data_IF_032848955967
#
_entry.id   IF_032848955967
#
_cell.length_a   1.000
_cell.length_b   1.000
_cell.length_c   1.000
_cell.angle_alpha   90.00
_cell.angle_beta   90.00
_cell.angle_gamma   90.00
#
_symmetry.space_group_name_H-M   'P 1'
#
loop_
_entity.id
_entity.type
_entity.pdbx_description
1 polymer ?
#
# COMPACT_ATOMS: atom_id res chain seq x y z
N UNK A 1 48.69 -50.54 30.23
CA UNK A 1 46.75 -50.38 30.58
C UNK A 1 46.43 -51.10 30.85
N UNK A 2 45.50 -51.04 31.95
CA UNK A 2 44.74 -51.88 32.80
C UNK A 2 44.16 -52.21 31.88
N UNK A 3 42.69 -53.14 32.08
CA UNK A 3 41.55 -53.40 31.35
C UNK A 3 40.59 -52.29 31.82
N UNK A 4 40.54 -51.59 32.98
CA UNK A 4 39.91 -50.56 33.10
C UNK A 4 39.75 -49.41 32.12
N UNK A 5 41.17 -49.46 32.72
CA UNK A 5 41.29 -48.10 31.14
C UNK A 5 41.18 -48.25 30.11
N UNK A 6 40.93 -49.61 29.48
CA UNK A 6 40.65 -49.77 27.93
C UNK A 6 38.42 -49.64 27.87
N UNK A 7 38.33 -49.91 28.95
CA UNK A 7 36.87 -50.15 28.99
C UNK A 7 36.43 -48.53 29.83
N UNK A 8 37.03 -47.90 30.47
CA UNK A 8 36.53 -46.57 30.84
C UNK A 8 36.97 -45.37 29.21
N UNK A 9 37.84 -45.59 28.44
CA UNK A 9 37.96 -44.82 27.50
C UNK A 9 36.59 -45.55 25.97
N UNK A 10 36.48 -46.89 26.14
CA UNK A 10 35.65 -47.24 25.14
C UNK A 10 33.96 -46.65 25.37
N UNK A 11 33.60 -46.40 27.39
CA UNK A 11 32.53 -45.92 27.66
C UNK A 11 33.04 -44.27 27.38
N UNK A 12 33.58 -43.51 27.30
CA UNK A 12 33.51 -42.30 26.81
C UNK A 12 33.38 -42.18 25.68
N UNK A 13 34.34 -42.88 24.81
CA UNK A 13 34.08 -42.60 23.14
C UNK A 13 32.53 -43.39 22.92
N UNK A 14 31.67 -43.84 23.33
CA UNK A 14 30.32 -44.23 23.19
C UNK A 14 29.79 -43.19 23.53
N UNK A 15 29.86 -42.64 24.36
CA UNK A 15 29.27 -41.14 25.11
C UNK A 15 29.47 -39.75 24.07
N UNK A 16 30.46 -39.89 24.10
CA UNK A 16 31.10 -38.88 22.77
C UNK A 16 29.80 -38.74 21.46
N UNK A 17 30.05 -40.29 20.84
CA UNK A 17 29.11 -40.63 19.73
C UNK A 17 27.83 -40.45 19.91
N UNK A 18 27.11 -40.76 21.20
CA UNK A 18 25.69 -40.26 21.13
C UNK A 18 25.55 -39.06 21.20
N UNK A 19 26.15 -38.20 21.75
CA UNK A 19 25.90 -36.59 22.00
C UNK A 19 26.43 -35.83 20.25
N UNK A 20 27.38 -36.93 19.48
CA UNK A 20 27.09 -35.77 18.27
C UNK A 20 26.14 -36.82 17.24
N UNK A 21 25.38 -37.43 17.36
CA UNK A 21 24.52 -37.84 16.78
C UNK A 21 23.01 -37.29 16.73
N UNK A 22 23.46 -37.23 18.10
CA UNK A 22 21.70 -36.42 18.94
C UNK A 22 21.92 -34.58 18.34
N UNK A 23 23.36 -34.34 18.45
CA UNK A 23 23.72 -32.50 17.78
C UNK A 23 23.30 -32.50 16.41
N UNK A 24 23.90 -34.15 15.36
CA UNK A 24 23.47 -33.93 14.22
C UNK A 24 22.13 -33.93 13.49
N UNK A 25 21.09 -35.16 14.52
CA UNK A 25 19.67 -34.49 14.55
C UNK A 25 19.45 -33.78 14.90
N UNK A 26 19.61 -33.01 15.86
CA UNK A 26 19.10 -31.39 16.22
C UNK A 26 19.43 -30.76 15.21
N UNK A 27 20.59 -30.89 14.39
CA UNK A 27 21.18 -30.00 13.34
C UNK A 27 20.23 -29.82 12.05
N UNK A 28 19.90 -31.62 11.66
CA UNK A 28 19.35 -31.59 10.97
C UNK A 28 17.77 -31.14 11.05
N UNK A 29 17.07 -31.52 12.20
CA UNK A 29 16.09 -31.29 12.66
C UNK A 29 15.37 -29.51 12.12
N UNK A 30 16.87 -29.11 12.66
CA UNK A 30 16.50 -27.36 12.93
C UNK A 30 16.48 -27.59 11.37
N UNK A 31 17.73 -27.63 10.39
CA UNK A 31 17.30 -27.36 9.00
C UNK A 31 16.12 -27.82 7.82
N UNK A 32 15.34 -29.23 8.73
CA UNK A 32 14.30 -29.10 7.82
C UNK A 32 12.93 -28.37 8.52
N UNK A 33 13.06 -27.90 9.46
CA UNK A 33 12.01 -26.92 10.11
C UNK A 33 12.30 -25.47 9.66
N UNK A 34 13.39 -24.91 9.62
CA UNK A 34 13.56 -23.61 8.88
C UNK A 34 13.37 -23.75 7.44
N UNK A 35 13.06 -25.30 6.19
CA UNK A 35 12.99 -25.32 5.33
C UNK A 35 11.01 -25.26 5.51
N UNK A 36 10.20 -24.17 5.15
CA UNK A 36 9.26 -23.89 4.84
C UNK A 36 8.92 -25.52 3.90
N UNK A 37 7.78 -26.33 4.40
CA UNK A 37 7.23 -27.27 3.49
C UNK A 37 6.62 -26.35 2.52
N UNK A 38 7.53 -26.60 1.11
CA UNK A 38 6.88 -26.46 0.05
C UNK A 38 5.90 -27.38 -0.29
N UNK A 39 5.01 -27.26 0.32
CA UNK A 39 3.42 -27.84 -0.28
C UNK A 39 3.26 -27.39 -2.07
N UNK A 40 4.44 -28.23 -2.53
CA UNK A 40 4.41 -28.30 -3.93
C UNK A 40 2.94 -29.50 -4.52
N UNK A 41 2.16 -28.31 -4.11
CA UNK A 41 1.09 -29.11 -4.51
C UNK A 41 0.89 -27.77 -6.10
N UNK A 42 1.98 -28.10 -6.60
CA UNK A 42 1.78 -27.91 -8.26
C UNK A 42 0.54 -28.66 -8.81
N UNK A 43 -0.73 -28.52 -7.94
CA UNK A 43 -2.05 -29.09 -8.63
C UNK A 43 -2.47 -27.65 -9.44
N UNK A 44 -1.81 -27.61 -10.30
CA UNK A 44 -1.92 -26.61 -12.08
C UNK A 44 -3.66 -27.40 -12.09
N UNK A 45 -4.31 -26.97 -11.42
CA UNK A 45 -5.76 -27.05 -11.68
C UNK A 45 -6.31 -25.98 -12.36
N UNK A 46 -5.59 -25.49 -13.44
CA UNK A 46 -5.99 -24.71 -14.42
C UNK A 46 -7.27 -24.68 -14.47
N UNK A 47 -7.98 -23.45 -14.03
CA UNK A 47 -9.30 -24.24 -13.68
C UNK A 47 -10.33 -24.13 -16.01
N UNK A 48 -10.99 -24.88 -15.26
CA UNK A 48 -10.91 -25.45 -17.09
C UNK A 48 -12.11 -24.76 -17.43
N UNK A 49 -12.17 -24.08 -18.67
CA UNK A 49 -12.62 -22.94 -19.38
C UNK A 49 -14.00 -23.92 -19.79
N UNK A 50 -15.54 -23.02 -18.81
CA UNK A 50 -16.64 -22.85 -19.12
C UNK A 50 -17.40 -21.98 -19.85
N UNK A 51 -18.17 -21.79 -20.87
CA UNK A 51 -19.29 -20.55 -20.95
C UNK A 51 -19.60 -20.16 -19.84
N UNK A 52 -20.19 -18.79 -19.60
CA UNK A 52 -21.47 -18.23 -18.71
C UNK A 52 -22.60 -19.59 -19.08
N UNK A 53 -23.06 -19.49 -17.77
CA UNK A 53 -24.64 -20.41 -18.39
C UNK A 53 -25.28 -19.13 -19.18
N UNK A 54 -25.46 -18.11 -18.44
CA UNK A 54 -26.79 -17.09 -19.66
C UNK A 54 -25.77 -17.46 -21.39
N UNK A 55 -24.81 -16.98 -21.23
CA UNK A 55 -24.40 -17.43 -23.04
C UNK A 55 -24.85 -18.76 -23.41
N UNK A 56 -24.59 -19.51 -22.59
CA UNK A 56 -25.40 -21.25 -22.84
C UNK A 56 -26.44 -21.11 -22.92
N UNK A 57 -27.55 -20.96 -22.34
CA UNK A 57 -29.13 -20.96 -22.40
C UNK A 57 -29.46 -19.57 -23.66
N UNK A 58 -28.95 -18.62 -23.96
CA UNK A 58 -28.99 -18.37 -25.20
C UNK A 58 -28.95 -18.94 -26.50
N UNK A 59 -27.48 -19.87 -26.12
CA UNK A 59 -27.56 -20.82 -27.24
C UNK A 59 -28.49 -21.59 -27.41
N UNK A 60 -28.85 -22.46 -26.38
CA UNK A 60 -29.97 -23.36 -26.69
C UNK A 60 -31.41 -22.77 -26.98
N UNK A 61 -31.38 -21.88 -26.73
CA UNK A 61 -33.01 -21.20 -27.05
C UNK A 61 -32.74 -20.37 -28.74
N UNK A 62 -32.02 -21.23 -29.52
CA UNK A 62 -31.68 -20.61 -30.87
C UNK A 62 -32.22 -19.84 -31.25
N UNK A 63 -33.91 -20.34 -31.34
CA UNK A 63 -34.81 -19.99 -32.72
C UNK A 63 -35.23 -18.57 -32.48
N UNK A 64 -34.46 -17.81 -31.61
CA UNK A 64 -35.59 -16.12 -30.83
C UNK A 64 -33.98 -15.40 -30.72
N UNK A 65 -33.04 -15.59 -30.33
CA UNK A 65 -32.25 -14.81 -29.66
C UNK A 65 -30.69 -14.99 -30.77
N UNK A 66 -30.80 -15.50 -31.33
CA UNK A 66 -29.66 -15.77 -32.39
C UNK A 66 -29.02 -14.34 -33.23
N UNK A 67 -30.23 -13.29 -33.12
CA UNK A 67 -30.28 -12.18 -33.76
C UNK A 67 -29.58 -11.18 -32.59
N UNK A 68 -29.36 -11.22 -31.63
CA UNK A 68 -29.12 -10.76 -30.11
C UNK A 68 -27.62 -9.95 -30.52
N UNK A 69 -26.78 -8.76 -31.06
CA UNK A 69 -25.50 -8.15 -30.96
C UNK A 69 -24.66 -8.53 -30.05
N UNK A 70 -25.19 -8.46 -28.67
CA UNK A 70 -24.38 -8.60 -27.67
C UNK A 70 -24.64 -10.25 -27.49
N UNK A 71 -25.25 -10.96 -28.07
CA UNK A 71 -24.88 -12.82 -27.57
C UNK A 71 -23.82 -12.70 -28.48
N UNK A 72 -23.20 -12.30 -29.65
CA UNK A 72 -22.47 -12.40 -30.97
C UNK A 72 -21.02 -11.83 -30.25
N UNK A 73 -20.97 -10.38 -29.30
CA UNK A 73 -19.88 -9.71 -29.06
C UNK A 73 -19.59 -10.80 -27.84
N UNK A 74 -20.19 -11.38 -27.04
CA UNK A 74 -19.88 -12.23 -25.37
C UNK A 74 -19.39 -13.24 -25.99
N UNK A 75 -19.60 -14.28 -27.26
CA UNK A 75 -19.41 -15.26 -27.97
C UNK A 75 -17.51 -15.02 -28.54
N UNK A 76 -17.91 -13.89 -28.93
CA UNK A 76 -16.68 -13.39 -29.76
C UNK A 76 -15.39 -13.24 -28.81
N UNK A 77 -15.67 -12.41 -27.74
CA UNK A 77 -14.86 -11.93 -26.10
C UNK A 77 -14.51 -13.14 -25.55
N UNK A 78 -14.99 -14.40 -25.45
CA UNK A 78 -15.33 -15.58 -24.90
C UNK A 78 -13.95 -16.42 -25.66
N UNK A 79 -14.31 -16.64 -26.74
CA UNK A 79 -13.75 -16.93 -27.64
C UNK A 79 -12.08 -16.55 -27.61
N UNK A 80 -11.86 -15.04 -28.52
CA UNK A 80 -10.41 -14.31 -27.52
C UNK A 80 -9.87 -14.51 -26.45
N UNK A 81 -10.69 -14.41 -25.26
CA UNK A 81 -10.24 -14.74 -24.25
C UNK A 81 -9.64 -16.49 -23.70
N UNK A 82 -10.70 -17.21 -24.58
CA UNK A 82 -9.67 -18.78 -24.45
C UNK A 82 -8.48 -18.96 -25.13
N UNK A 83 -8.47 -18.26 -26.00
CA UNK A 83 -6.98 -18.32 -27.04
C UNK A 83 -6.09 -17.09 -26.18
N UNK A 84 -6.34 -16.23 -25.76
CA UNK A 84 -5.09 -15.34 -24.95
C UNK A 84 -5.25 -15.27 -23.67
N UNK A 85 -6.12 -16.14 -22.87
CA UNK A 85 -5.88 -16.33 -21.37
C UNK A 85 -4.09 -17.11 -21.05
N UNK A 86 -4.02 -17.96 -22.32
CA UNK A 86 -2.56 -18.79 -21.95
C UNK A 86 -1.69 -18.35 -22.75
N UNK A 87 -1.97 -17.46 -23.01
CA UNK A 87 -1.07 -16.80 -24.11
C UNK A 87 0.36 -15.86 -22.73
N UNK A 88 1.69 -16.51 -23.05
CA UNK A 88 3.01 -16.00 -22.22
C UNK A 88 2.76 -14.01 -22.22
N UNK A 89 2.33 -14.08 -23.09
CA UNK A 89 2.25 -12.09 -23.10
C UNK A 89 1.23 -11.72 -22.56
N UNK A 90 -0.02 -11.96 -22.36
CA UNK A 90 -1.21 -11.43 -21.55
C UNK A 90 -0.47 -11.62 -20.43
N UNK A 91 -0.45 -12.92 -19.98
CA UNK A 91 -0.07 -13.30 -18.34
C UNK A 91 1.48 -12.33 -17.87
N UNK A 92 2.09 -12.34 -18.87
CA UNK A 92 3.13 -11.32 -18.57
C UNK A 92 2.91 -9.81 -18.44
N UNK A 93 2.33 -9.50 -19.44
CA UNK A 93 1.44 -8.17 -19.20
C UNK A 93 0.82 -8.05 -17.77
N UNK A 94 -0.33 -8.76 -17.52
CA UNK A 94 -0.73 -8.53 -16.25
C UNK A 94 -0.21 -8.66 -14.78
N UNK A 95 1.22 -9.80 -14.86
CA UNK A 95 2.19 -9.78 -13.59
C UNK A 95 2.77 -8.42 -13.62
N UNK A 96 3.17 -7.82 -15.24
CA UNK A 96 4.20 -6.57 -14.66
C UNK A 96 3.21 -5.37 -14.11
N UNK A 97 1.92 -5.29 -14.84
CA UNK A 97 0.69 -4.34 -14.46
C UNK A 97 0.49 -4.82 -12.84
N UNK A 98 0.37 -5.59 -12.41
CA UNK A 98 -0.25 -5.77 -11.48
C UNK A 98 1.09 -5.49 -9.90
N UNK A 99 2.66 -5.79 -10.64
CA UNK A 99 3.69 -6.00 -9.66
C UNK A 99 3.76 -4.00 -9.79
N UNK A 100 3.30 -3.38 -10.52
CA UNK A 100 3.76 -2.21 -10.46
C UNK A 100 2.57 -1.41 -9.59
N UNK A 101 1.47 -2.68 -9.95
CA UNK A 101 0.30 -1.74 -8.60
C UNK A 101 0.45 -2.15 -7.32
N UNK A 102 1.36 -3.17 -6.96
CA UNK A 102 1.64 -4.16 -5.58
C UNK A 102 2.34 -2.76 -5.57
N UNK A 103 3.78 -2.72 -5.79
CA UNK A 103 4.67 -1.41 -5.72
C UNK A 103 4.37 -0.19 -5.01
N UNK A 104 3.19 0.41 -6.23
CA UNK A 104 2.95 1.52 -5.68
C UNK A 104 1.96 1.52 -4.39
N UNK A 105 1.10 0.27 -3.90
CA UNK A 105 0.50 -0.27 -2.84
C UNK A 105 1.94 0.29 -1.88
N UNK A 106 2.72 -0.91 -1.66
CA UNK A 106 4.13 -0.50 -0.82
C UNK A 106 4.05 1.20 -0.46
N UNK A 107 4.57 1.32 -1.55
CA UNK A 107 5.04 3.10 -1.35
C UNK A 107 4.05 4.28 -1.51
N UNK A 108 2.42 4.41 -1.81
CA UNK A 108 1.57 5.25 -1.31
C UNK A 108 0.87 4.93 -0.58
N UNK A 109 0.72 4.08 -0.08
CA UNK A 109 -0.18 3.09 1.37
C UNK A 109 0.39 3.18 2.60
N UNK A 110 -0.41 3.30 3.42
CA UNK A 110 0.02 2.73 4.96
C UNK A 110 0.28 1.39 5.16
N UNK A 111 0.21 0.51 4.23
CA UNK A 111 0.80 -1.01 3.60
C UNK A 111 2.47 -0.91 3.96
N UNK A 112 2.98 -0.27 3.20
CA UNK A 112 4.26 0.09 3.63
C UNK A 112 5.22 0.07 4.66
N UNK A 113 3.98 0.27 5.80
CA UNK A 113 4.85 0.36 7.28
C UNK A 113 4.74 -1.09 7.47
N UNK A 114 4.01 -1.85 7.17
CA UNK A 114 4.17 -3.37 7.79
C UNK A 114 4.44 -4.40 6.77
N UNK A 115 4.88 -4.09 5.19
CA UNK A 115 4.98 -4.95 4.21
C UNK A 115 6.29 -3.77 3.76
N UNK A 116 7.32 -5.05 3.25
CA UNK A 116 8.78 -4.24 2.73
C UNK A 116 8.65 -4.87 1.17
N UNK A 117 8.23 -6.03 0.66
CA UNK A 117 7.99 -6.49 -0.24
C UNK A 117 6.80 -7.20 -0.50
N UNK A 118 6.51 -7.35 -1.86
CA UNK A 118 5.02 -8.20 -1.90
C UNK A 118 5.28 -8.59 -3.42
N UNK A 119 5.26 -9.97 -3.48
CA UNK A 119 5.92 -11.40 -5.06
C UNK A 119 4.53 -11.41 -5.25
N UNK A 120 4.76 -11.19 -6.61
CA UNK A 120 3.38 -12.54 -6.91
C UNK A 120 3.98 -14.01 -7.14
N UNK A 121 3.17 -14.51 -6.31
CA UNK A 121 3.70 -15.96 -6.54
C UNK A 121 2.66 -17.03 -8.00
N UNK A 122 1.69 -16.34 -7.53
CA UNK A 122 0.67 -17.23 -8.72
C UNK A 122 -0.07 -16.27 -9.76
N UNK A 123 -0.62 -16.57 -11.02
CA UNK A 123 -1.49 -15.75 -11.28
C UNK A 123 -2.46 -16.19 -12.21
N UNK A 124 -3.62 -16.64 -12.14
CA UNK A 124 -4.49 -17.12 -12.80
C UNK A 124 -5.45 -16.31 -12.93
N UNK A 125 -5.65 -15.71 -14.36
CA UNK A 125 -6.78 -15.02 -14.94
C UNK A 125 -8.53 -15.77 -15.12
N UNK A 126 -8.98 -16.94 -14.20
CA UNK A 126 -9.86 -17.47 -14.27
C UNK A 126 -10.13 -18.07 -15.60
N UNK A 127 -11.45 -19.25 -15.21
CA UNK A 127 -11.91 -19.50 -16.44
C UNK A 127 -13.08 -19.01 -17.23
N UNK A 128 -13.42 -17.98 -17.44
CA UNK A 128 -14.07 -17.16 -18.18
C UNK A 128 -14.14 -15.57 -18.21
N UNK A 129 -14.11 -15.13 -19.65
CA UNK A 129 -14.43 -13.18 -19.54
C UNK A 129 -15.54 -13.22 -18.96
N UNK A 130 -16.00 -11.97 -18.32
CA UNK A 130 -16.97 -10.93 -18.33
C UNK A 130 -18.13 -11.12 -18.99
N UNK A 131 -19.53 -11.95 -18.64
CA UNK A 131 -20.25 -12.13 -19.31
C UNK A 131 -21.18 -10.28 -19.43
N UNK A 132 -21.64 -9.82 -20.57
CA UNK A 132 -21.96 -8.52 -20.80
C UNK A 132 -23.73 -8.83 -20.96
N UNK A 133 -24.84 -8.52 -19.84
CA UNK A 133 -25.94 -8.72 -20.00
C UNK A 133 -26.73 -7.69 -20.75
N UNK A 134 -26.16 -6.35 -20.92
CA UNK A 134 -26.56 -5.25 -21.79
C UNK A 134 -25.33 -4.28 -21.93
N UNK A 135 -25.69 -3.71 -23.25
CA UNK A 135 -24.97 -2.36 -24.03
C UNK A 135 -25.99 -1.63 -24.43
N UNK A 136 -25.75 0.05 -23.97
CA UNK A 136 -26.15 1.06 -24.03
C UNK A 136 -25.41 2.28 -24.55
N UNK A 137 -25.85 2.81 -25.30
CA UNK A 137 -25.45 3.91 -25.48
C UNK A 137 -25.68 4.91 -24.54
N UNK A 138 -25.37 5.76 -23.78
CA UNK A 138 -26.21 7.15 -22.61
C UNK A 138 -25.65 8.58 -23.64
N UNK A 139 -24.47 8.76 -24.45
CA UNK A 139 -24.04 9.86 -24.92
C UNK A 139 -23.13 9.84 -25.66
N UNK A 140 -23.56 10.83 -26.59
CA UNK A 140 -22.21 10.86 -27.76
C UNK A 140 -22.76 12.52 -28.04
N UNK A 141 -21.37 13.20 -28.20
CA UNK A 141 -21.13 14.42 -28.03
C UNK A 141 -20.41 14.39 -29.69
N UNK A 142 -20.69 15.45 -30.38
CA UNK A 142 -20.23 15.43 -31.96
C UNK A 142 -19.29 16.92 -31.78
N UNK A 143 -18.24 17.25 -32.74
CA UNK A 143 -17.73 17.90 -32.70
C UNK A 143 -18.35 18.93 -33.61
N UNK A 144 -18.51 20.70 -33.39
CA UNK A 144 -19.44 21.29 -33.88
C UNK A 144 -18.90 21.87 -34.83
N UNK A 145 -17.61 21.74 -35.65
CA UNK A 145 -17.99 21.90 -36.83
C UNK A 145 -17.03 21.27 -37.69
N UNK A 146 -16.46 19.57 -37.17
CA UNK A 146 -16.11 18.46 -38.05
C UNK A 146 -17.13 17.50 -38.22
N UNK A 147 -17.92 17.51 -37.33
CA UNK A 147 -18.95 16.45 -37.31
C UNK A 147 -18.74 15.14 -36.30
N UNK A 148 -17.39 14.75 -36.40
CA UNK A 148 -16.97 13.54 -35.32
C UNK A 148 -17.38 13.27 -34.32
N UNK A 149 -17.01 12.56 -33.86
CA UNK A 149 -17.12 11.94 -32.18
C UNK A 149 -16.10 12.41 -31.48
N UNK A 150 -16.56 13.27 -30.64
CA UNK A 150 -15.77 13.92 -29.75
C UNK A 150 -15.76 13.09 -28.48
N UNK A 151 -17.37 12.80 -27.74
CA UNK A 151 -16.92 12.11 -26.79
C UNK A 151 -17.92 10.48 -27.06
N UNK A 152 -17.70 9.99 -26.18
CA UNK A 152 -18.95 8.81 -26.61
C UNK A 152 -18.75 7.67 -25.13
N UNK A 153 -20.01 7.99 -24.73
CA UNK A 153 -20.49 6.64 -23.42
C UNK A 153 -21.40 5.96 -23.62
N UNK A 154 -20.43 4.63 -23.35
CA UNK A 154 -21.67 3.37 -23.18
C UNK A 154 -21.84 2.48 -21.63
N UNK A 155 -22.63 2.22 -21.65
CA UNK A 155 -23.16 1.61 -20.37
C UNK A 155 -23.19 -0.09 -20.86
N UNK A 156 -22.34 -1.00 -19.99
CA UNK A 156 -22.24 -2.00 -19.81
C UNK A 156 -22.87 -2.58 -18.95
N UNK A 157 -23.71 -3.64 -18.79
CA UNK A 157 -23.93 -4.19 -17.49
C UNK A 157 -23.23 -5.84 -17.53
N UNK A 158 -21.85 -5.62 -16.41
CA UNK A 158 -21.29 -6.41 -16.83
C UNK A 158 -21.43 -7.67 -15.14
N UNK A 159 -20.82 -8.95 -15.35
CA UNK A 159 -21.16 -10.08 -14.37
C UNK A 159 -20.12 -10.64 -15.23
N UNK A 160 -19.07 -11.33 -13.94
CA UNK A 160 -18.27 -11.68 -14.28
C UNK A 160 -18.29 -13.18 -13.33
N UNK A 161 -17.89 -13.93 -13.01
CA UNK A 161 -17.91 -15.09 -12.49
C UNK A 161 -16.33 -16.45 -12.59
N UNK A 162 -15.68 -16.14 -13.03
CA UNK A 162 -14.67 -16.44 -13.83
C UNK A 162 -13.37 -17.18 -12.56
N UNK A 163 -13.48 -16.45 -11.10
CA UNK A 163 -12.60 -16.97 -9.96
C UNK A 163 -11.30 -16.57 -10.69
N UNK A 164 -11.16 -15.00 -10.93
CA UNK A 164 -9.98 -14.97 -11.03
C UNK A 164 -9.17 -14.83 -9.95
N UNK A 165 -7.39 -15.31 -9.71
CA UNK A 165 -7.00 -15.80 -8.51
C UNK A 165 -5.61 -15.11 -8.67
N UNK A 166 -4.93 -14.23 -7.26
CA UNK A 166 -3.76 -13.74 -6.90
C UNK A 166 -2.89 -14.65 -6.42
N UNK A 167 -2.30 -15.28 -6.12
CA UNK A 167 -0.86 -15.78 -4.97
C UNK A 167 -0.34 -14.76 -4.64
N UNK A 168 -0.05 -13.93 -3.81
CA UNK A 168 1.47 -13.28 -3.07
C UNK A 168 1.77 -13.51 -1.91
N UNK A 169 3.11 -13.35 -2.24
CA UNK A 169 3.91 -13.53 -1.37
C UNK A 169 4.53 -12.42 -0.58
N UNK A 170 4.26 -11.87 0.68
CA UNK A 170 4.58 -10.73 1.79
C UNK A 170 5.29 -11.01 2.26
N UNK A 171 6.64 -9.97 2.13
CA UNK A 171 8.24 -10.20 3.47
C UNK A 171 7.60 -9.03 4.32
N UNK A 172 6.99 -9.48 5.62
CA UNK A 172 7.47 -8.29 6.23
C UNK A 172 8.87 -7.18 6.90
N UNK A 173 8.46 -6.25 8.01
CA UNK A 173 9.38 -5.32 8.32
C UNK A 173 10.41 -6.06 9.54
N UNK A 174 9.42 -7.40 9.89
CA UNK A 174 10.28 -7.95 11.07
C UNK A 174 10.71 -8.90 10.08
N UNK A 175 10.79 -8.98 9.43
CA UNK A 175 11.90 -10.41 8.42
C UNK A 175 10.46 -11.64 9.07
N UNK A 176 9.32 -11.76 9.20
CA UNK A 176 8.87 -12.33 8.85
C UNK A 176 7.85 -12.40 7.35
N UNK A 177 7.98 -13.67 7.21
CA UNK A 177 6.80 -14.07 5.95
C UNK A 177 5.29 -14.23 6.06
N UNK A 178 4.58 -13.85 5.18
CA UNK A 178 3.12 -14.01 5.05
C UNK A 178 2.85 -14.21 3.70
N UNK A 179 1.20 -15.26 3.71
CA UNK A 179 0.98 -15.36 1.96
C UNK A 179 -0.05 -15.41 2.49
N UNK A 180 -0.64 -14.39 0.65
CA UNK A 180 -2.15 -14.19 0.71
C UNK A 180 -2.68 -14.67 -0.03
N UNK A 181 -3.87 -15.48 -0.71
CA UNK A 181 -4.34 -15.86 -2.02
C UNK A 181 -5.55 -15.36 -2.16
N UNK A 182 -6.04 -14.08 -2.79
CA UNK A 182 -7.03 -13.48 -3.25
C UNK A 182 -8.05 -14.05 -4.31
N UNK A 183 -8.87 -14.81 -3.77
CA UNK A 183 -9.92 -15.02 -5.60
C UNK A 183 -11.20 -14.34 -5.58
N UNK A 184 -11.25 -13.84 -6.73
CA UNK A 184 -12.54 -13.03 -7.15
C UNK A 184 -13.78 -13.97 -7.71
N UNK A 185 -14.37 -14.45 -6.76
CA UNK A 185 -15.22 -15.27 -7.45
C UNK A 185 -16.43 -14.81 -8.17
N UNK A 186 -16.83 -13.75 -8.04
CA UNK A 186 -18.25 -12.79 -8.47
C UNK A 186 -17.67 -11.36 -8.66
N UNK A 187 -17.86 -11.02 -9.98
CA UNK A 187 -18.33 -9.13 -9.54
C UNK A 187 -19.23 -8.88 -10.76
N UNK A 188 -20.23 -8.19 -10.42
CA UNK A 188 -21.26 -7.34 -11.03
C UNK A 188 -21.74 -6.01 -10.90
N UNK A 189 -21.95 -5.90 -11.85
CA UNK A 189 -22.35 -3.81 -11.83
C UNK A 189 -22.39 -3.23 -13.03
N UNK A 190 -23.14 -2.30 -12.69
CA UNK A 190 -23.40 -0.90 -14.55
C UNK A 190 -21.61 -0.35 -14.30
N UNK A 191 -21.12 -0.61 -15.68
CA UNK A 191 -20.05 -0.02 -15.74
C UNK A 191 -20.45 1.19 -17.11
N UNK A 192 -19.22 2.41 -17.22
CA UNK A 192 -19.62 3.26 -18.19
C UNK A 192 -17.90 2.84 -18.52
N UNK A 193 -18.19 2.61 -20.31
CA UNK A 193 -16.94 2.53 -21.17
C UNK A 193 -17.12 3.89 -21.79
N UNK A 194 -16.20 4.75 -21.49
CA UNK A 194 -16.41 6.17 -21.82
C UNK A 194 -14.86 6.54 -22.86
N UNK A 195 -15.54 7.00 -23.82
CA UNK A 195 -13.87 7.46 -25.35
C UNK A 195 -14.27 8.65 -25.14
N UNK A 196 -13.26 9.46 -24.82
CA UNK A 196 -12.87 10.82 -24.93
C UNK A 196 -11.70 11.44 -25.69
N UNK A 197 -11.80 12.80 -26.69
CA UNK A 197 -10.71 13.35 -26.83
C UNK A 197 -9.98 14.61 -26.07
N UNK A 198 -10.95 14.93 -25.37
CA UNK A 198 -10.13 16.21 -24.89
C UNK A 198 -9.63 15.41 -22.62
N UNK A 199 -8.58 15.79 -22.60
CA UNK A 199 -7.38 16.73 -23.11
C UNK A 199 -6.55 16.39 -24.18
N UNK A 200 -6.97 15.20 -24.24
CA UNK A 200 -5.98 13.78 -25.16
C UNK A 200 -6.87 12.99 -25.37
N UNK A 201 -6.82 12.09 -26.54
CA UNK A 201 -7.61 11.03 -27.06
C UNK A 201 -7.19 9.86 -25.77
N UNK A 202 -8.61 9.02 -25.06
CA UNK A 202 -8.35 8.24 -24.58
C UNK A 202 -9.54 7.68 -24.12
N UNK A 203 -8.92 6.29 -23.31
CA UNK A 203 -10.83 5.27 -23.01
C UNK A 203 -10.65 5.32 -21.48
N UNK A 204 -11.81 5.04 -21.21
CA UNK A 204 -11.89 4.55 -19.71
C UNK A 204 -12.89 3.76 -19.14
N UNK A 205 -12.72 2.69 -18.85
CA UNK A 205 -13.53 1.61 -18.10
C UNK A 205 -13.95 2.07 -16.65
N UNK A 206 -15.24 2.44 -16.29
CA UNK A 206 -15.57 2.51 -14.53
C UNK A 206 -16.97 1.84 -13.98
N UNK A 207 -17.36 1.59 -13.07
CA UNK A 207 -18.02 1.52 -12.68
C UNK A 207 -19.11 2.53 -12.19
N UNK A 208 -20.30 2.81 -12.62
CA UNK A 208 -21.08 3.97 -12.26
C UNK A 208 -21.14 4.16 -10.56
N UNK A 209 -21.49 2.99 -10.15
CA UNK A 209 -21.82 2.56 -8.69
C UNK A 209 -21.11 1.70 -7.97
N UNK A 210 -21.19 1.70 -6.48
CA UNK A 210 -20.60 0.46 -5.66
C UNK A 210 -20.88 -1.10 -6.90
N UNK A 211 -19.77 -1.61 -7.08
CA UNK A 211 -19.84 -3.10 -7.90
C UNK A 211 -20.16 -4.20 -6.45
N UNK A 212 -21.10 -4.90 -7.04
CA UNK A 212 -21.33 -6.27 -5.99
C UNK A 212 -19.74 -7.02 -6.15
N UNK A 213 -19.44 -7.30 -5.09
CA UNK A 213 -18.15 -8.13 -5.39
C UNK A 213 -18.17 -8.76 -4.07
N UNK A 214 -17.72 -10.11 -4.48
CA UNK A 214 -17.60 -11.31 -3.62
C UNK A 214 -16.16 -11.97 -4.08
N UNK A 215 -15.40 -11.95 -2.62
CA UNK A 215 -13.61 -12.42 -2.52
C UNK A 215 -13.84 -13.55 -1.82
N UNK A 216 -13.34 -14.53 -2.13
CA UNK A 216 -12.62 -15.82 -1.53
C UNK A 216 -10.97 -15.31 -0.87
N UNK A 217 -10.63 -15.43 -0.06
CA UNK A 217 -9.10 -15.05 0.99
C UNK A 217 -9.11 -15.54 1.77
N UNK A 218 -7.92 -16.25 1.64
CA UNK A 218 -7.23 -17.23 2.17
C UNK A 218 -5.64 -16.60 2.55
N UNK A 219 -5.18 -16.47 3.49
CA UNK A 219 -3.92 -16.29 4.45
C UNK A 219 -3.29 -16.86 5.46
N UNK A 220 -2.30 -17.07 5.24
CA UNK A 220 -1.00 -18.05 5.63
C UNK A 220 0.03 -17.24 6.18
N UNK A 221 0.30 -17.24 7.39
CA UNK A 221 1.71 -16.71 8.70
C UNK A 221 2.09 -17.80 9.34
N UNK A 222 3.50 -17.59 9.14
CA UNK A 222 3.99 -18.73 9.37
C UNK A 222 4.23 -19.72 9.12
N UNK A 223 3.35 -20.31 8.33
CA UNK A 223 2.73 -21.82 7.78
C UNK A 223 1.76 -22.61 9.37
N UNK A 224 0.62 -21.42 9.61
CA UNK A 224 -0.26 -21.39 10.37
C UNK A 224 -1.55 -20.68 9.50
N UNK A 225 -2.66 -21.27 9.42
CA UNK A 225 -3.69 -20.75 8.30
C UNK A 225 -4.09 -19.47 9.62
N UNK A 226 -4.06 -18.81 9.16
CA UNK A 226 -4.92 -17.37 10.41
C UNK A 226 -6.40 -17.69 9.80
N UNK A 227 -7.43 -17.81 10.87
CA UNK A 227 -8.76 -17.87 10.80
C UNK A 227 -9.38 -16.88 10.17
N UNK A 228 -9.83 -17.21 8.55
CA UNK A 228 -10.47 -15.87 8.00
C UNK A 228 -11.72 -16.03 7.62
N UNK A 229 -12.15 -15.96 9.05
CA UNK A 229 -13.78 -15.33 9.49
C UNK A 229 -14.29 -14.07 9.09
N UNK A 230 -13.88 -14.05 7.81
CA UNK A 230 -14.86 -12.59 6.98
C UNK A 230 -16.44 -13.21 7.19
N UNK A 231 -17.32 -13.83 7.54
CA UNK A 231 -18.18 -13.94 7.39
C UNK A 231 -19.31 -13.63 8.77
N UNK A 232 -18.61 -13.15 9.50
CA UNK A 232 -19.46 -12.61 10.78
C UNK A 232 -18.79 -11.85 11.78
N UNK A 233 -18.44 -10.44 11.21
CA UNK A 233 -18.39 -9.18 12.13
C UNK A 233 -19.16 -7.96 12.11
N UNK A 234 -19.92 -7.78 12.29
CA UNK A 234 -20.87 -6.66 12.41
C UNK A 234 -20.11 -6.92 14.36
N UNK A 235 -19.57 -5.90 14.96
CA UNK A 235 -19.37 -5.85 16.48
C UNK A 235 -17.80 -6.40 16.58
N UNK A 236 -17.24 -5.32 17.28
CA UNK A 236 -15.91 -5.19 18.10
C UNK A 236 -15.04 -5.51 18.23
N UNK A 237 -13.77 -4.48 18.11
CA UNK A 237 -12.67 -4.10 18.76
C UNK A 237 -11.40 -5.29 18.03
N UNK A 238 -10.99 -4.22 17.48
CA UNK A 238 -9.40 -4.12 17.32
C UNK A 238 -8.34 -5.26 17.34
N UNK A 239 -8.36 -5.81 15.69
CA UNK A 239 -7.51 -6.37 15.40
C UNK A 239 -7.64 -6.70 13.88
N UNK A 240 -7.18 -5.65 13.05
CA UNK A 240 -7.52 -5.60 11.82
C UNK A 240 -6.52 -6.98 11.23
N UNK A 241 -7.28 -7.91 10.49
CA UNK A 241 -6.40 -9.32 9.85
C UNK A 241 -5.83 -8.38 9.17
N UNK A 242 -4.41 -9.57 8.56
CA UNK A 242 -3.97 -9.43 7.25
C UNK A 242 -4.51 -9.68 5.83
N UNK A 243 -5.42 -10.10 5.81
CA UNK A 243 -6.35 -10.08 4.93
C UNK A 243 -7.33 -8.72 4.60
N UNK A 244 -7.56 -7.67 5.79
CA UNK A 244 -8.65 -6.83 6.10
C UNK A 244 -7.60 -5.45 5.87
N UNK A 245 -6.15 -5.81 5.89
CA UNK A 245 -5.58 -4.26 5.48
C UNK A 245 -5.17 -4.68 3.64
N UNK A 246 -4.80 -5.71 3.29
CA UNK A 246 -4.62 -6.12 2.08
C UNK A 246 -6.17 -5.62 1.30
N UNK A 247 -6.96 -6.24 1.75
CA UNK A 247 -8.53 -5.86 1.14
C UNK A 247 -8.61 -4.55 0.85
N UNK A 248 -8.43 -3.15 2.49
CA UNK A 248 -8.47 -2.04 2.22
C UNK A 248 -7.90 -1.28 1.16
N UNK A 249 -6.23 -1.88 1.81
CA UNK A 249 -5.04 -0.91 0.01
C UNK A 249 -6.10 -1.55 -1.32
N UNK A 250 -6.03 -2.65 -1.22
CA UNK A 250 -6.52 -3.44 -2.50
C UNK A 250 -8.11 -2.30 -3.18
N UNK A 251 -9.25 -2.45 -2.14
CA UNK A 251 -10.28 -1.15 -2.50
C UNK A 251 -9.58 0.23 -2.75
N UNK A 252 -9.23 0.24 -1.68
CA UNK A 252 -8.69 2.00 -2.05
C UNK A 252 -8.07 2.16 -3.43
N UNK A 253 -7.68 1.28 -4.25
CA UNK A 253 -6.73 1.43 -5.46
C UNK A 253 -7.32 0.86 -6.54
N UNK A 254 -8.38 -0.03 -6.20
CA UNK A 254 -9.58 0.07 -6.86
C UNK A 254 -11.00 0.68 -7.20
N UNK A 255 -10.57 1.98 -6.44
CA UNK A 255 -11.47 3.09 -6.08
C UNK A 255 -11.19 3.54 -7.51
N UNK A 256 -12.09 4.02 -8.20
CA UNK A 256 -11.42 4.51 -9.75
C UNK A 256 -11.16 6.37 -10.11
N UNK A 257 -10.18 6.24 -9.19
CA UNK A 257 -9.51 7.78 -8.81
C UNK A 257 -7.84 7.56 -10.01
N UNK A 258 -7.66 6.28 -10.12
CA UNK A 258 -6.54 6.11 -10.79
C UNK A 258 -6.73 5.88 -12.96
N UNK A 259 -7.80 6.56 -12.98
CA UNK A 259 -8.20 6.34 -14.73
C UNK A 259 -8.57 8.03 -14.91
N UNK A 260 -8.47 8.68 -13.71
CA UNK A 260 -9.31 9.92 -14.07
C UNK A 260 -8.00 11.37 -14.17
N UNK A 261 -8.15 11.91 -15.17
CA UNK A 261 -7.18 13.19 -15.56
C UNK A 261 -7.53 14.24 -14.13
N UNK A 262 -6.42 15.01 -13.69
CA UNK A 262 -6.21 15.81 -12.41
C UNK A 262 -6.70 16.93 -13.04
N UNK A 263 -8.36 17.17 -13.26
CA UNK A 263 -9.12 18.37 -12.91
C UNK A 263 -10.53 18.36 -12.95
N UNK A 264 -11.21 19.16 -12.15
CA UNK A 264 -12.94 19.24 -12.35
C UNK A 264 -13.52 17.87 -11.94
N UNK A 265 -13.47 17.62 -10.73
CA UNK A 265 -14.33 17.03 -10.20
C UNK A 265 -14.41 18.49 -8.60
N UNK A 266 -15.03 19.02 -8.55
CA UNK A 266 -15.11 20.25 -7.68
C UNK A 266 -16.99 20.53 -8.02
N UNK A 267 -17.95 19.80 -8.30
CA UNK A 267 -19.47 20.02 -7.67
C UNK A 267 -19.84 18.81 -8.37
N UNK A 268 -20.75 18.22 -7.37
CA UNK A 268 -21.67 17.53 -7.35
C UNK A 268 -21.33 15.94 -6.12
N UNK A 269 -22.60 16.37 -5.21
CA UNK A 269 -22.39 15.07 -4.07
C UNK A 269 -22.99 15.94 -2.70
N UNK A 270 -24.25 16.82 -2.49
CA UNK A 270 -25.16 16.79 -1.67
C UNK A 270 -26.35 15.65 -1.85
N UNK A 271 -25.72 15.16 -0.56
CA UNK A 271 -26.73 14.13 -0.20
C UNK A 271 -26.87 13.52 0.97
N UNK A 272 -27.33 14.14 2.28
CA UNK A 272 -27.52 14.20 3.61
C UNK A 272 -28.36 12.72 3.86
N UNK A 273 -28.03 11.71 4.88
CA UNK A 273 -28.68 11.19 5.84
C UNK A 273 -28.10 10.59 6.50
N UNK A 274 -28.35 10.56 8.28
CA UNK A 274 -28.74 10.08 9.23
C UNK A 274 -28.00 9.23 10.15
N UNK A 275 -27.61 9.73 11.31
CA UNK A 275 -26.58 9.05 12.65
C UNK A 275 -27.44 7.81 13.09
N UNK A 276 -26.47 6.50 13.31
CA UNK A 276 -26.79 5.85 14.17
C UNK A 276 -26.47 6.03 15.70
N UNK A 277 -26.97 5.57 17.00
CA UNK A 277 -27.13 6.55 17.77
C UNK A 277 -26.19 5.67 18.66
N UNK A 278 -25.47 6.59 19.62
CA UNK A 278 -23.87 6.20 20.79
C UNK A 278 -24.27 5.09 21.69
N UNK A 279 -23.45 4.23 21.71
CA UNK A 279 -23.23 3.77 23.25
C UNK A 279 -22.69 4.43 24.23
N UNK A 280 -23.09 4.26 25.47
CA UNK A 280 -22.95 4.86 26.86
C UNK A 280 -21.73 4.45 27.53
N UNK A 281 -20.72 5.28 27.43
CA UNK A 281 -19.81 5.06 29.09
C UNK A 281 -19.29 3.78 29.54
N UNK A 282 -18.32 3.16 29.88
CA UNK A 282 -17.33 2.86 30.84
C UNK A 282 -16.13 3.53 30.29
N UNK A 283 -14.99 3.77 31.51
CA UNK A 283 -14.21 4.31 31.73
C UNK A 283 -12.74 3.76 31.56
N UNK A 284 -12.03 4.38 31.02
CA UNK A 284 -10.37 4.35 31.69
C UNK A 284 -9.35 5.27 31.03
N UNK A 285 -9.33 6.31 32.16
CA UNK A 285 -7.69 7.20 32.36
C UNK A 285 -7.88 7.96 31.09
N UNK A 286 -8.72 8.97 30.70
CA UNK A 286 -7.76 10.24 30.22
C UNK A 286 -7.55 11.31 31.52
N UNK A 287 -6.28 11.48 31.44
CA UNK A 287 -5.61 12.38 31.87
C UNK A 287 -6.36 14.21 31.60
N UNK A 288 -6.59 14.78 32.66
CA UNK A 288 -7.50 16.19 32.20
C UNK A 288 -6.70 17.26 31.34
N UNK A 289 -6.61 17.18 29.74
CA UNK A 289 -6.92 18.58 29.98
C UNK A 289 -7.92 18.44 28.88
N UNK A 290 -8.79 19.95 28.94
CA UNK A 290 -10.13 20.08 27.70
C UNK A 290 -9.56 20.32 26.49
N UNK A 291 -9.42 19.72 25.40
CA UNK A 291 -9.26 19.73 24.28
C UNK A 291 -10.12 19.82 23.07
N UNK A 292 -11.28 21.27 23.66
CA UNK A 292 -12.42 21.91 22.95
C UNK A 292 -11.98 22.74 22.08
N UNK A 293 -10.27 22.76 21.44
CA UNK A 293 -9.71 23.57 20.41
C UNK A 293 -9.35 22.81 19.31
N UNK A 294 -10.24 23.74 17.73
CA UNK A 294 -9.24 23.24 16.96
C UNK A 294 -7.72 22.90 17.04
N UNK A 295 -7.33 21.49 16.30
CA UNK A 295 -5.43 21.55 16.54
C UNK A 295 -5.27 22.93 15.16
N UNK A 296 -5.37 22.35 14.30
CA UNK A 296 -4.79 23.77 13.28
C UNK A 296 -5.10 25.39 14.44
N UNK A 297 -5.82 25.07 15.00
CA UNK A 297 -5.58 26.79 15.78
C UNK A 297 -4.73 26.42 16.70
N UNK A 298 -4.64 25.37 17.51
CA UNK A 298 -3.55 25.34 18.35
C UNK A 298 -1.83 25.32 17.58
N UNK A 299 -1.94 24.44 16.66
CA UNK A 299 -0.88 24.69 15.65
C UNK A 299 0.02 25.90 15.39
N UNK A 300 -1.20 27.14 14.97
CA UNK A 300 -0.98 27.96 14.70
C UNK A 300 -0.56 29.11 15.92
N UNK A 301 -1.58 28.73 16.69
CA UNK A 301 -1.00 29.61 18.32
C UNK A 301 0.91 29.52 18.59
N UNK A 302 0.74 28.21 18.70
CA UNK A 302 2.59 28.01 19.14
C UNK A 302 3.12 27.84 17.72
N UNK A 303 3.15 28.03 16.32
CA UNK A 303 3.67 29.36 15.79
C UNK A 303 4.15 30.18 15.47
N UNK A 304 2.76 30.81 16.04
CA UNK A 304 2.89 32.78 16.44
C UNK A 304 4.16 32.69 17.55
N UNK A 305 3.92 32.01 18.99
CA UNK A 305 4.57 32.48 19.59
C UNK A 305 5.99 31.56 19.85
N UNK A 306 6.44 31.13 18.02
CA UNK A 306 7.96 30.48 18.19
C UNK A 306 8.82 31.53 17.03
N UNK A 307 9.81 31.84 18.67
CA UNK A 307 10.90 31.94 17.44
C UNK A 307 11.76 31.35 16.75
N UNK A 308 11.44 31.19 15.49
CA UNK A 308 12.70 30.40 14.67
C UNK A 308 13.49 31.09 13.67
N UNK A 309 13.49 32.71 13.90
CA UNK A 309 14.92 32.96 13.36
C UNK A 309 16.54 32.82 14.02
N UNK A 310 16.59 32.56 15.12
CA UNK A 310 17.78 31.91 15.80
C UNK A 310 17.87 30.88 16.73
N UNK A 311 17.14 29.91 16.18
CA UNK A 311 17.27 28.75 16.82
C UNK A 311 18.30 27.69 16.14
N UNK A 312 19.07 26.67 16.41
CA UNK A 312 20.14 25.57 16.19
C UNK A 312 19.01 24.23 16.03
N UNK A 313 19.56 23.68 14.84
CA UNK A 313 18.96 22.00 14.62
C UNK A 313 17.83 21.41 15.42
N UNK A 314 18.79 21.26 16.47
CA UNK A 314 17.97 20.32 17.84
C UNK A 314 16.66 20.77 18.28
N UNK A 315 17.52 22.49 18.16
CA UNK A 315 16.18 23.09 18.70
C UNK A 315 14.96 23.70 18.21
N UNK A 316 15.36 23.27 16.75
CA UNK A 316 14.03 23.74 15.61
C UNK A 316 13.49 22.51 15.88
N UNK A 317 13.78 20.59 15.59
CA UNK A 317 13.20 19.56 15.82
C UNK A 317 11.93 19.45 17.01
N UNK A 318 12.64 19.89 18.19
CA UNK A 318 11.72 20.14 19.15
C UNK A 318 10.71 21.08 18.93
N UNK A 319 10.40 22.20 18.47
CA UNK A 319 9.42 23.43 17.99
C UNK A 319 8.75 22.47 16.89
N UNK A 320 9.09 21.73 16.20
CA UNK A 320 8.25 21.74 14.86
C UNK A 320 7.39 20.55 15.38
N UNK A 321 8.07 19.04 16.66
CA UNK A 321 7.33 18.90 17.25
C UNK A 321 6.12 19.20 18.18
N UNK A 322 6.31 20.26 18.78
CA UNK A 322 5.64 21.01 19.50
C UNK A 322 4.06 21.05 18.55
N UNK A 323 4.42 21.91 17.23
CA UNK A 323 3.53 22.52 16.56
C UNK A 323 2.68 21.49 15.73
N UNK A 324 3.29 20.32 15.68
CA UNK A 324 3.16 18.99 14.64
C UNK A 324 2.03 17.74 16.10
N UNK A 325 2.49 17.65 17.30
CA UNK A 325 1.68 17.50 18.25
C UNK A 325 0.12 17.35 18.03
N UNK A 326 -0.29 18.64 17.74
CA UNK A 326 -2.06 18.83 17.85
C UNK A 326 -2.77 17.65 16.91
N UNK A 327 -1.88 17.22 15.86
CA UNK A 327 -2.11 16.69 14.53
C UNK A 327 -2.21 14.87 14.98
N UNK A 328 -1.63 14.52 16.11
CA UNK A 328 -0.95 13.29 16.23
C UNK A 328 -2.34 12.03 16.95
N UNK A 329 -2.25 11.54 15.80
CA UNK A 329 -3.63 10.41 16.18
C UNK A 329 -4.63 10.83 15.09
N UNK A 330 -4.41 12.17 14.96
CA UNK A 330 -6.19 12.18 14.05
C UNK A 330 -5.27 11.94 12.10
N UNK A 331 -6.26 11.26 11.75
CA UNK A 331 -6.15 10.85 10.24
C UNK A 331 -5.83 11.79 8.58
N UNK A 332 -4.92 12.29 8.39
CA UNK A 332 -4.93 12.63 7.75
C UNK A 332 -5.86 14.15 6.90
N UNK A 333 -6.79 13.06 5.88
CA UNK A 333 -8.08 12.89 5.31
C UNK A 333 -9.03 14.08 6.39
N UNK A 334 -8.88 13.98 7.65
CA UNK A 334 -9.89 14.71 8.44
C UNK A 334 -9.21 16.44 8.79
N UNK A 335 -7.86 15.99 8.85
CA UNK A 335 -7.28 17.04 9.04
C UNK A 335 -7.07 18.51 8.01
N UNK A 336 -7.38 17.85 6.98
CA UNK A 336 -7.00 18.58 5.09
C UNK A 336 -8.91 18.78 4.83
N UNK A 337 -10.15 18.06 5.40
CA UNK A 337 -11.22 18.52 5.47
C UNK A 337 -11.70 19.68 6.61
N UNK A 338 -10.66 19.64 7.70
CA UNK A 338 -10.48 20.70 9.03
C UNK A 338 -9.81 22.35 8.44
N UNK A 339 -8.89 21.93 7.62
CA UNK A 339 -7.89 22.93 6.88
C UNK A 339 -8.66 23.43 5.63
N UNK A 340 -9.70 23.13 5.22
CA UNK A 340 -10.41 23.66 4.33
C UNK A 340 -11.54 24.17 4.99
N UNK A 341 -12.53 23.85 5.66
CA UNK A 341 -13.26 24.53 6.52
C UNK A 341 -13.27 25.78 7.45
N UNK A 342 -12.29 25.36 8.24
CA UNK A 342 -11.61 26.48 9.26
C UNK A 342 -10.57 27.53 8.40
N UNK A 343 -10.21 27.70 7.47
CA UNK A 343 -9.17 28.19 6.78
C UNK A 343 -10.10 30.05 7.00
N UNK A 344 -11.42 29.79 6.75
CA UNK A 344 -12.43 31.25 6.38
C UNK A 344 -12.19 31.35 7.51
N UNK A 345 -12.39 31.28 8.73
CA UNK A 345 -12.59 31.36 10.78
C UNK A 345 -11.58 32.79 10.53
N UNK A 346 -10.36 32.26 10.30
CA UNK A 346 -8.94 32.65 10.90
C UNK A 346 -8.75 34.12 10.54
N UNK A 347 -8.54 34.68 12.30
CA UNK A 347 -8.33 36.03 12.47
C UNK A 347 -9.56 37.25 11.77
N UNK A 348 -10.79 36.63 11.95
CA UNK A 348 -12.26 37.16 11.56
C UNK A 348 -12.55 38.22 12.07
N UNK A 349 -11.79 38.17 13.51
CA UNK A 349 -12.21 39.15 14.31
C UNK A 349 -11.01 40.97 13.89
N UNK A 350 -10.32 40.81 13.43
CA UNK A 350 -9.54 41.57 13.03
C UNK A 350 -9.92 42.33 11.65
N UNK A 351 -9.33 43.74 11.11
CA UNK A 351 -9.62 44.29 10.25
C UNK A 351 -8.60 43.84 9.01
N UNK A 352 -9.40 43.83 7.93
CA UNK A 352 -8.74 43.07 6.49
C UNK A 352 -7.29 42.92 6.43
N UNK A 353 -7.10 44.23 6.11
CA UNK A 353 -5.09 44.69 6.33
C UNK A 353 -4.14 44.32 6.96
N UNK A 354 -4.69 43.95 8.54
CA UNK A 354 -4.15 43.47 9.54
C UNK A 354 -4.31 42.15 9.39
N UNK A 355 -5.05 41.45 9.32
CA UNK A 355 -5.31 39.77 8.65
C UNK A 355 -4.62 39.58 8.00
N UNK A 356 -3.91 39.90 6.58
CA UNK A 356 -2.85 39.83 5.61
C UNK A 356 -1.98 40.03 6.79
N UNK A 357 -1.67 40.99 7.56
CA UNK A 357 -0.32 41.00 7.83
C UNK A 357 -0.15 39.78 8.94
N UNK A 358 -1.01 39.50 9.36
CA UNK A 358 -0.72 38.66 10.76
C UNK A 358 -0.67 36.96 9.66
N UNK A 359 -1.57 36.97 8.99
CA UNK A 359 -1.05 35.42 7.91
C UNK A 359 0.13 35.59 7.39
N UNK A 360 0.80 36.44 6.71
CA UNK A 360 2.16 36.49 6.42
C UNK A 360 3.07 36.63 7.48
N UNK A 361 2.92 37.20 8.82
CA UNK A 361 3.81 36.92 9.59
C UNK A 361 3.98 35.44 9.98
N UNK A 362 2.83 34.86 9.92
CA UNK A 362 2.81 33.05 10.58
C UNK A 362 3.37 32.16 9.61
N UNK A 363 2.91 32.73 8.42
CA UNK A 363 3.43 31.86 6.81
C UNK A 363 4.74 32.39 6.69
N UNK A 364 5.15 33.21 7.17
CA UNK A 364 6.70 33.70 6.86
C UNK A 364 7.69 32.92 7.83
N UNK A 365 6.91 32.51 9.06
CA UNK A 365 7.44 31.05 10.24
C UNK A 365 7.47 29.75 9.93
N UNK A 366 6.45 29.56 9.12
CA UNK A 366 6.06 28.43 8.63
C UNK A 366 7.13 27.78 7.61
N UNK A 367 7.33 29.37 7.07
CA UNK A 367 8.18 28.49 5.62
C UNK A 367 9.81 28.02 5.87
N UNK A 368 9.88 28.81 7.09
CA UNK A 368 11.58 28.55 7.86
C UNK A 368 11.41 27.02 8.39
N UNK A 369 10.18 26.91 9.24
CA UNK A 369 9.84 25.47 9.66
C UNK A 369 9.99 24.38 9.04
N UNK A 370 9.61 24.39 7.68
CA UNK A 370 8.98 23.71 6.35
C UNK A 370 10.33 23.68 5.58
N UNK A 371 11.46 24.45 5.67
CA UNK A 371 12.34 24.18 4.97
C UNK A 371 13.88 23.51 5.81
N UNK A 372 13.69 23.79 6.87
CA UNK A 372 14.49 23.16 8.03
C UNK A 372 14.35 21.49 8.00
N UNK A 373 12.71 21.68 8.08
CA UNK A 373 12.44 19.38 8.10
C UNK A 373 12.45 18.74 6.45
N UNK A 374 12.54 20.21 5.47
CA UNK A 374 12.51 19.72 4.11
C UNK A 374 13.81 18.79 3.96
N UNK A 375 14.68 19.71 4.45
CA UNK A 375 16.57 19.69 4.85
C UNK A 375 16.74 18.48 5.51
N UNK A 376 16.33 18.42 6.26
CA UNK A 376 16.31 17.27 7.36
C UNK A 376 15.91 15.82 6.51
N UNK A 377 14.43 15.76 6.02
CA UNK A 377 14.75 14.94 5.38
C UNK A 377 14.99 14.23 4.15
N UNK A 378 15.73 15.52 2.95
CA UNK A 378 16.53 15.13 2.19
C UNK A 378 18.00 14.38 2.73
N UNK A 379 18.36 15.26 3.97
CA UNK A 379 19.96 14.41 4.18
C UNK A 379 19.57 13.05 4.96
N UNK A 380 18.59 12.89 5.29
CA UNK A 380 17.85 11.19 5.91
C UNK A 380 17.92 10.04 4.24
N UNK A 381 17.42 10.96 3.80
CA UNK A 381 16.76 10.17 1.83
C UNK A 381 18.15 9.63 1.58
N UNK A 382 19.18 10.88 1.48
CA UNK A 382 20.54 10.75 0.89
C UNK A 382 21.26 9.90 1.62
N UNK A 383 21.34 9.77 2.98
CA UNK A 383 21.94 8.67 3.97
C UNK A 383 21.67 7.31 4.01
N UNK A 384 20.34 6.90 3.71
CA UNK A 384 19.69 5.97 3.23
C UNK A 384 20.00 5.25 2.15
N UNK A 385 19.83 6.03 1.25
CA UNK A 385 20.57 5.72 0.05
C UNK A 385 21.98 5.12 -0.26
N UNK A 386 22.54 5.99 0.31
CA UNK A 386 23.53 5.47 0.79
C UNK A 386 24.40 4.23 0.98
N UNK A 387 23.99 4.42 2.27
CA UNK A 387 23.75 2.84 3.06
C UNK A 387 23.29 1.25 2.12
N UNK A 388 22.06 2.02 1.63
CA UNK A 388 21.83 0.89 0.50
C UNK A 388 22.68 0.43 -0.62
N UNK A 389 23.18 1.54 -1.31
CA UNK A 389 24.38 1.54 -2.42
C UNK A 389 25.56 0.48 -1.92
N UNK A 390 25.82 1.09 -0.47
CA UNK A 390 27.33 0.32 0.38
C UNK A 390 26.60 -0.82 0.44
N UNK A 391 25.57 -1.37 0.94
CA UNK A 391 25.32 -2.70 1.29
C UNK A 391 25.10 -3.78 0.18
N UNK A 392 24.30 -3.13 -0.88
CA UNK A 392 24.17 -3.36 -2.62
C UNK A 392 26.23 -3.84 -3.23
N UNK A 393 26.87 -2.65 -3.15
CA UNK A 393 28.06 -2.96 -3.68
C UNK A 393 28.99 -4.15 -3.01
N UNK A 394 28.47 -4.49 -1.70
CA UNK A 394 29.06 -5.57 -0.43
C UNK A 394 28.67 -6.80 -1.01
N UNK A 395 27.37 -7.12 -1.21
CA UNK A 395 26.98 -8.09 -2.14
C UNK A 395 27.39 -8.63 -3.26
N UNK A 396 27.64 -7.72 -4.29
CA UNK A 396 28.94 -7.82 -5.08
C UNK A 396 29.93 -7.83 -5.49
N UNK A 397 30.79 -7.35 -4.53
CA UNK A 397 32.28 -7.82 -4.03
C UNK A 397 32.54 -9.07 -3.59
N UNK A 398 31.38 -9.50 -2.93
CA UNK A 398 31.31 -10.89 -1.78
C UNK A 398 31.20 -12.14 -3.08
N UNK A 399 30.70 -12.11 -4.13
CA UNK A 399 30.16 -12.92 -5.58
C UNK A 399 31.57 -12.73 -6.26
N UNK A 400 32.52 -11.86 -6.75
CA UNK A 400 33.37 -11.77 -7.43
C UNK A 400 34.73 -12.60 -6.84
N UNK A 401 34.81 -12.71 -5.48
CA UNK A 401 35.29 -13.12 -4.30
C UNK A 401 35.61 -15.05 -4.35
N UNK A 402 34.19 -14.87 -4.62
CA UNK A 402 34.17 -16.79 -5.13
C UNK A 402 34.25 -17.58 -6.44
N UNK A 403 34.98 -16.55 -7.21
CA UNK A 403 35.21 -17.02 -8.46
C UNK A 403 37.21 -17.16 -8.56
N UNK A 404 37.67 -16.38 -7.65
CA UNK A 404 39.52 -15.92 -7.44
C UNK A 404 39.64 -16.23 -6.24
N UNK A 405 39.56 -17.66 -5.58
CA UNK A 405 40.20 -18.41 -4.28
C UNK A 405 40.69 -19.50 -5.53
N UNK A 406 41.64 -18.56 -6.07
CA UNK A 406 42.85 -19.75 -5.88
C UNK A 406 44.20 -18.79 -6.46
N UNK A 407 44.57 -18.16 -5.27
CA UNK A 407 45.96 -17.61 -5.29
C UNK A 407 45.76 -16.90 -4.26
N UNK A 408 46.13 -17.04 -2.43
CA UNK A 408 47.21 -16.14 -1.42
C UNK A 408 47.06 -16.98 -0.46
N UNK A 409 47.74 -17.62 0.29
CA UNK A 409 47.77 -18.53 1.61
C UNK A 409 48.64 -17.28 2.08
N UNK A 410 48.82 -16.29 2.83
CA UNK A 410 49.95 -15.43 3.87
C UNK A 410 49.20 -14.02 4.27
N UNK A 411 48.53 -15.44 5.79
CA UNK A 411 47.93 -13.84 6.51
C UNK A 411 47.46 -14.95 7.61
N UNK A 412 48.46 -14.66 8.80
CA UNK A 412 48.31 -15.30 10.05
C UNK A 412 47.20 -14.90 11.00
N UNK A 413 45.99 -15.55 11.21
CA UNK A 413 44.81 -14.74 12.13
C UNK A 413 43.96 -16.00 11.68
N UNK A 414 43.25 -16.11 12.72
CA UNK A 414 42.35 -17.10 13.45
C UNK A 414 41.08 -17.21 12.66
N UNK A 415 40.47 -18.10 11.29
CA UNK A 415 39.44 -17.64 10.73
C UNK A 415 38.05 -17.08 11.77
N UNK A 416 38.08 -17.51 12.90
CA UNK A 416 36.96 -17.82 13.33
C UNK A 416 36.67 -16.19 14.09
N UNK A 417 37.29 -15.51 14.42
CA UNK A 417 37.14 -14.31 15.07
C UNK A 417 37.21 -13.11 13.75
N UNK A 418 37.48 -13.46 12.76
CA UNK A 418 37.33 -12.12 11.62
C UNK A 418 35.60 -12.78 11.33
N UNK A 419 35.28 -14.24 10.95
CA UNK A 419 34.10 -14.30 10.23
C UNK A 419 33.07 -13.58 11.77
N UNK A 420 33.19 -13.30 13.16
CA UNK A 420 32.11 -12.88 14.39
C UNK A 420 32.61 -11.29 13.84
N UNK A 421 33.44 -11.09 13.63
CA UNK A 421 33.57 -9.48 13.19
C UNK A 421 32.81 -8.61 12.70
N UNK A 422 32.76 -9.70 11.67
CA UNK A 422 32.21 -9.27 10.15
C UNK A 422 30.11 -9.33 10.52
N UNK A 423 30.20 -10.43 11.16
CA UNK A 423 28.74 -10.47 11.60
C UNK A 423 28.26 -9.77 12.20
N UNK A 424 29.29 -9.24 13.27
CA UNK A 424 28.71 -7.65 14.39
C UNK A 424 28.67 -6.76 13.66
N UNK A 425 29.97 -6.74 13.05
CA UNK A 425 29.33 -5.05 12.26
C UNK A 425 28.20 -4.82 10.73
N UNK A 426 28.08 -6.38 10.75
CA UNK A 426 26.81 -6.23 9.52
C UNK A 426 25.55 -6.40 10.34
N UNK A 427 24.85 -6.58 11.70
CA UNK A 427 24.26 -6.13 12.47
C UNK A 427 24.07 -5.04 12.95
N UNK A 428 25.58 -3.85 13.36
CA UNK A 428 25.72 -2.90 13.59
C UNK A 428 25.05 -1.69 12.11
N UNK A 429 25.59 -1.90 10.80
CA UNK A 429 25.23 -1.38 9.81
C UNK A 429 23.01 -1.99 9.19
N UNK A 430 22.97 -3.12 9.63
CA UNK A 430 21.68 -2.96 9.48
C UNK A 430 20.84 -2.29 10.83
N UNK A 431 21.08 -2.43 11.87
CA UNK A 431 20.35 -1.53 13.13
C UNK A 431 20.80 -0.23 12.85
N UNK A 432 21.35 0.62 12.30
CA UNK A 432 21.81 2.08 11.73
C UNK A 432 20.93 2.30 10.57
N UNK A 433 21.24 1.43 9.62
CA UNK A 433 19.88 1.93 8.78
C UNK A 433 18.26 1.71 8.85
N UNK A 434 18.07 0.67 9.92
CA UNK A 434 16.82 0.70 10.25
C UNK A 434 16.13 2.24 11.11
N UNK A 435 17.50 2.49 12.03
CA UNK A 435 17.48 3.94 12.78
C UNK A 435 17.44 4.78 11.80
N UNK A 436 17.58 5.15 10.71
CA UNK A 436 17.81 6.06 9.41
C UNK A 436 16.45 5.85 8.84
N UNK A 437 15.97 4.97 8.73
CA UNK A 437 14.60 4.74 7.59
C UNK A 437 13.24 5.29 9.31
N UNK A 438 13.78 4.83 10.42
CA UNK A 438 12.61 5.65 11.40
C UNK A 438 12.40 7.00 11.08
N UNK A 439 13.43 7.45 11.30
CA UNK A 439 13.84 8.81 11.82
C UNK A 439 13.14 9.79 9.94
N UNK A 440 13.69 9.04 8.92
CA UNK A 440 13.03 9.67 7.98
C UNK A 440 11.56 9.38 8.15
N UNK A 441 10.72 8.00 7.95
CA UNK A 441 9.46 8.01 8.31
C UNK A 441 9.03 9.38 9.84
N UNK A 442 9.73 9.31 10.58
CA UNK A 442 9.17 10.20 11.45
C UNK A 442 9.12 12.13 10.88
N UNK A 443 10.32 12.37 10.09
CA UNK A 443 10.60 13.77 8.95
C UNK A 443 9.60 13.86 7.82
N UNK A 444 8.86 12.43 7.30
CA UNK A 444 7.83 12.38 6.50
C UNK A 444 6.45 13.48 6.86
N UNK A 445 5.86 12.42 7.99
CA UNK A 445 4.90 12.90 8.87
C UNK A 445 4.85 14.27 9.19
N UNK A 446 6.40 15.07 9.51
CA UNK A 446 6.30 16.26 10.02
C UNK A 446 6.33 17.33 8.53
N UNK A 447 6.25 16.84 7.85
CA UNK A 447 6.93 17.73 6.77
C UNK A 447 5.15 17.72 5.84
N UNK A 448 4.59 16.41 5.95
CA UNK A 448 3.07 16.15 5.71
C UNK A 448 2.19 17.42 6.42
N UNK A 449 2.31 17.36 7.73
CA UNK A 449 1.72 18.14 8.62
C UNK A 449 1.64 19.62 8.34
N UNK A 450 3.12 19.93 8.29
CA UNK A 450 3.66 21.44 7.99
C UNK A 450 3.10 21.55 6.71
N UNK A 451 2.94 20.89 5.88
CA UNK A 451 2.28 21.03 4.31
C UNK A 451 0.53 21.58 4.86
N UNK A 452 -0.03 20.63 5.53
CA UNK A 452 -1.68 20.92 5.40
C UNK A 452 -1.68 22.28 6.58
N UNK A 453 -0.71 22.83 7.03
CA UNK A 453 -0.69 24.18 7.69
C UNK A 453 -0.42 24.84 6.65
N UNK A 454 0.25 24.95 5.93
CA UNK A 454 1.04 25.82 4.76
C UNK A 454 -0.83 26.03 3.81
N UNK A 455 -1.09 25.01 3.11
CA UNK A 455 -2.99 24.56 3.10
C UNK A 455 -3.44 25.54 3.38
N UNK A 456 -3.95 25.35 4.82
CA UNK A 456 -4.40 26.15 5.51
C UNK A 456 -4.70 27.98 5.71
N UNK A 457 -3.24 28.62 5.78
CA UNK A 457 -2.93 29.97 5.74
C UNK A 457 -2.62 29.89 4.37
N UNK A 458 -2.21 29.93 3.21
CA UNK A 458 -2.79 30.35 1.92
C UNK A 458 -4.53 30.23 1.66
N UNK A 459 -4.76 28.94 1.82
CA UNK A 459 -6.43 29.67 1.89
C UNK A 459 -7.10 30.41 2.42
N UNK A 460 -6.45 30.87 3.93
CA UNK A 460 -6.77 31.96 4.48
C UNK A 460 -6.22 33.48 4.20
N UNK A 461 -5.08 33.37 3.66
CA UNK A 461 -4.51 34.35 2.41
C UNK A 461 -5.54 35.09 1.45
N UNK A 462 -5.88 34.31 0.76
CA UNK A 462 -6.51 33.96 -0.41
C UNK A 462 -7.72 34.79 -0.41
N UNK A 463 -8.80 34.56 1.11
CA UNK A 463 -9.64 35.37 1.30
C UNK A 463 -9.42 36.29 1.77
N UNK A 464 -8.73 36.57 3.04
CA UNK A 464 -8.39 38.08 3.73
C UNK A 464 -8.22 38.94 1.73
N UNK A 465 -7.27 38.58 1.36
CA UNK A 465 -6.87 39.66 0.07
C UNK A 465 -8.35 39.63 -0.93
N UNK A 466 -9.28 39.39 -1.02
CA UNK A 466 -10.37 39.01 -1.91
C UNK A 466 -11.44 40.09 -0.94
N UNK A 467 -11.00 40.23 0.41
CA UNK A 467 -11.47 41.23 1.36
C UNK A 467 -11.34 42.09 1.09
N UNK A 468 -9.61 42.39 1.36
CA UNK A 468 -9.16 43.55 1.71
C UNK A 468 -8.88 44.30 0.17
N UNK A 469 -9.01 43.56 -0.39
CA UNK A 469 -9.56 44.42 -2.34
C UNK A 469 -10.58 45.03 -2.74
N UNK A 470 -11.46 44.95 -1.96
CA UNK A 470 -13.09 45.72 -2.25
C UNK A 470 -12.90 46.50 -1.22
#
# INVERSE_FOLDING_TARGET
MEIVDILLFCFISCVIGAVLMLLGQYYVFMRFVETPEETDEKTSTTEKFELPDSVLSSIKNSESESKNPIVAINLVLQFLFYELRHSNRVRKWFYRKLSLELDELLTKSTTGRFFDKLTIRELELGGQFPDIKSLRVNNVELHDDDGHIENLDVMLDLSYRGNFRLAIDADMVLGKKGFLSVRVRHVSGLARLQFTRKPYTHWSLSFIGEPQVDLGIESQFQGRQMQSNINRLKSDGHRQSFSDLLTQGLKRVNSANNLAIPAIVSSLGQGSRSLPPSPQYTPRKQSLVPQTTNPLALAILKLETANLAELSGQQMSSVIDGIVEPFSGTPLDEIMTLAKSSSLQLYTEHEPIKRVEMINEVLAKLRLALDSETTTHADLSMALAELKAAKAARVETGRVSSDTNLLLQTAKGSPSDARKAASAREKEAEAEMARIAFLLGQSEERVQALSVIMLHLCSALQHAQSIAGQ
#
